data_IF_992829340961
#
_entry.id   IF_992829340961
#
_cell.length_a   1.000
_cell.length_b   1.000
_cell.length_c   1.000
_cell.angle_alpha   90.00
_cell.angle_beta   90.00
_cell.angle_gamma   90.00
#
_symmetry.space_group_name_H-M   'P 1'
#
loop_
_entity.id
_entity.type
_entity.pdbx_description
1 polymer ?
#
# COMPACT_ATOMS: atom_id res chain seq x y z
N UNK A 1 6.18 16.33 -20.71
CA UNK A 1 4.64 15.92 -20.00
C UNK A 1 4.02 14.14 -19.89
N UNK A 2 4.12 14.11 -20.12
CA UNK A 2 3.72 11.79 -20.18
C UNK A 2 4.78 11.60 -18.82
N UNK A 3 5.97 11.77 -18.51
CA UNK A 3 7.23 11.11 -17.61
C UNK A 3 6.41 11.99 -16.10
N UNK A 4 5.79 13.13 -15.86
CA UNK A 4 5.07 14.02 -15.00
C UNK A 4 3.94 13.06 -14.69
N UNK A 5 3.10 13.01 -15.57
CA UNK A 5 1.81 12.43 -15.20
C UNK A 5 2.26 10.97 -14.70
N UNK A 6 3.18 10.04 -15.52
CA UNK A 6 3.39 9.09 -14.84
C UNK A 6 4.20 8.69 -13.49
N UNK A 7 4.83 9.54 -13.53
CA UNK A 7 5.76 9.82 -11.75
C UNK A 7 4.67 10.08 -10.63
N UNK A 8 4.27 11.04 -11.31
CA UNK A 8 2.70 11.79 -10.10
C UNK A 8 1.54 10.44 -10.00
N UNK A 9 1.46 9.63 -10.75
CA UNK A 9 0.25 8.79 -10.98
C UNK A 9 0.77 7.84 -10.10
N UNK A 10 1.80 7.05 -10.33
CA UNK A 10 2.51 6.20 -9.83
C UNK A 10 2.01 6.45 -7.99
N UNK A 11 3.02 7.75 -7.58
CA UNK A 11 2.92 8.18 -6.06
C UNK A 11 1.09 7.95 -5.78
N UNK A 12 0.29 8.92 -6.61
CA UNK A 12 -0.89 8.83 -6.07
C UNK A 12 -1.58 7.86 -5.68
N UNK A 13 -1.17 6.31 -6.34
CA UNK A 13 -1.61 4.99 -6.44
C UNK A 13 -1.59 4.35 -4.98
N UNK A 14 -0.13 4.43 -4.82
CA UNK A 14 0.66 4.06 -3.68
C UNK A 14 -0.09 4.78 -2.21
N UNK A 15 -0.10 6.11 -2.42
CA UNK A 15 -1.00 6.64 -1.28
C UNK A 15 -2.43 6.29 -1.00
N UNK A 16 -2.67 6.32 -2.02
CA UNK A 16 -4.08 5.45 -1.93
C UNK A 16 -4.36 4.55 -1.51
N UNK A 17 -3.31 3.72 -1.59
CA UNK A 17 -3.52 2.12 -0.91
C UNK A 17 -2.90 2.24 0.06
N UNK A 18 -2.03 2.86 0.77
CA UNK A 18 -1.88 3.41 2.08
C UNK A 18 -3.17 3.86 2.31
N UNK A 19 -3.79 4.41 2.18
CA UNK A 19 -4.71 4.89 2.61
C UNK A 19 -5.97 4.61 3.14
N UNK A 20 -6.85 3.66 2.15
CA UNK A 20 -7.34 2.67 1.82
C UNK A 20 -7.17 1.67 3.32
N UNK A 21 -6.01 1.11 3.56
CA UNK A 21 -5.66 0.09 4.61
C UNK A 21 -5.77 0.70 6.07
N UNK A 22 -5.15 1.91 5.88
CA UNK A 22 -5.15 2.41 6.98
C UNK A 22 -6.69 3.21 7.23
N UNK A 23 -7.53 3.48 6.46
CA UNK A 23 -9.09 3.64 7.27
C UNK A 23 -9.73 2.74 7.22
N UNK A 24 -9.36 1.64 6.78
CA UNK A 24 -10.14 0.26 6.93
C UNK A 24 -9.81 -0.45 8.46
N UNK A 25 -8.22 -0.61 8.57
CA UNK A 25 -7.97 -0.66 10.21
C UNK A 25 -8.16 0.05 11.26
N UNK A 26 -7.74 1.29 11.15
CA UNK A 26 -7.85 2.55 11.79
C UNK A 26 -8.82 2.40 12.24
N UNK A 27 -10.28 2.74 11.77
CA UNK A 27 -11.96 3.49 11.64
C UNK A 27 -13.26 2.31 11.51
N UNK A 28 -12.80 1.48 10.96
CA UNK A 28 -13.43 0.09 10.44
C UNK A 28 -14.41 0.65 9.38
N UNK A 29 -14.07 1.79 9.00
CA UNK A 29 -14.46 2.86 7.44
C UNK A 29 -13.66 2.91 6.09
N UNK A 30 -14.49 2.83 5.14
CA UNK A 30 -14.16 3.27 3.62
C UNK A 30 -14.47 4.39 3.36
N UNK A 31 -14.43 5.55 2.88
CA UNK A 31 -14.94 6.19 2.27
C UNK A 31 -16.15 7.00 3.32
N UNK A 32 -16.29 7.17 4.75
CA UNK A 32 -17.39 6.92 5.53
C UNK A 32 -18.11 5.68 5.45
N UNK A 33 -18.32 5.38 4.75
CA UNK A 33 -19.45 3.66 4.98
C UNK A 33 -18.44 2.74 5.48
N UNK A 34 -19.23 2.63 6.77
CA UNK A 34 -18.61 1.16 7.62
C UNK A 34 -18.94 0.07 7.59
N UNK A 35 -17.47 -0.68 7.01
CA UNK A 35 -17.60 -1.73 6.68
C UNK A 35 -17.28 -2.60 7.73
N UNK A 36 -16.95 -2.67 8.50
CA UNK A 36 -16.43 -4.20 9.56
C UNK A 36 -17.46 -3.54 10.84
N UNK A 37 -18.66 -3.11 11.09
CA UNK A 37 -19.90 -2.92 11.59
C UNK A 37 -19.43 -2.41 13.17
N UNK A 38 -20.43 -1.99 13.80
CA UNK A 38 -19.95 -1.62 15.07
C UNK A 38 -18.99 -2.41 16.33
N UNK A 39 -19.09 -3.86 16.07
CA UNK A 39 -18.38 -4.40 16.66
C UNK A 39 -16.84 -4.02 16.26
N UNK A 40 -16.14 -3.64 15.61
CA UNK A 40 -14.89 -3.02 15.02
C UNK A 40 -14.15 -2.76 16.27
N UNK A 41 -13.41 -2.92 16.81
CA UNK A 41 -12.33 -2.01 17.24
C UNK A 41 -11.15 -1.32 16.85
N UNK A 42 -11.44 -0.19 16.46
CA UNK A 42 -10.46 1.01 16.10
C UNK A 42 -9.17 0.92 16.76
N UNK A 43 -8.28 0.72 15.10
CA UNK A 43 -7.13 0.52 15.89
C UNK A 43 -6.26 1.90 15.37
N UNK A 44 -6.30 2.39 17.06
CA UNK A 44 -5.52 3.48 17.16
C UNK A 44 -4.50 3.77 16.81
N UNK A 45 -3.29 3.01 16.52
CA UNK A 45 -2.04 2.91 16.51
C UNK A 45 -2.02 3.40 14.86
N UNK A 46 -3.16 2.50 13.82
CA UNK A 46 -2.93 3.05 12.65
C UNK A 46 -3.15 4.30 12.08
N UNK A 47 -3.93 5.24 12.67
CA UNK A 47 -4.40 6.35 12.64
C UNK A 47 -3.60 7.43 13.31
N UNK A 48 -2.18 6.96 14.40
CA UNK A 48 -1.26 7.73 14.82
C UNK A 48 -0.27 7.79 13.28
N UNK A 49 0.58 8.85 14.05
CA UNK A 49 1.56 8.94 12.66
C UNK A 49 2.82 7.28 12.94
N UNK A 50 2.79 6.48 14.07
CA UNK A 50 3.22 5.16 13.78
C UNK A 50 2.94 4.37 12.58
N UNK A 51 1.61 4.13 12.60
CA UNK A 51 1.39 3.57 11.37
C UNK A 51 1.42 3.65 10.49
N UNK A 52 1.62 4.73 9.75
CA UNK A 52 2.31 5.35 8.52
C UNK A 52 3.43 4.68 8.25
N UNK A 53 4.56 4.94 9.41
CA UNK A 53 5.93 4.20 9.02
C UNK A 53 5.68 3.01 8.80
N UNK A 54 4.75 2.34 9.61
CA UNK A 54 4.69 0.36 9.49
C UNK A 54 4.28 0.00 7.74
N UNK A 55 3.05 1.32 7.70
CA UNK A 55 2.34 1.08 6.18
C UNK A 55 3.77 1.06 5.05
N UNK A 56 4.49 2.07 5.13
CA UNK A 56 5.54 2.41 3.93
C UNK A 56 6.78 1.64 4.62
N UNK A 57 6.58 0.92 5.45
CA UNK A 57 7.64 -0.52 5.82
C UNK A 57 7.51 -1.65 4.68
N UNK A 58 6.29 -1.83 5.24
CA UNK A 58 5.24 -2.92 4.37
C UNK A 58 5.31 -2.99 2.66
N UNK A 59 4.84 -1.53 2.43
CA UNK A 59 4.93 -1.18 1.03
C UNK A 59 6.30 -1.26 0.39
N UNK A 60 7.21 -0.83 0.83
CA UNK A 60 8.97 -0.89 0.26
C UNK A 60 8.87 -2.45 0.42
N UNK A 61 8.45 -3.14 1.00
CA UNK A 61 8.84 -4.91 1.21
C UNK A 61 8.20 -5.57 -0.08
N UNK A 62 6.71 -5.55 -0.11
CA UNK A 62 5.95 -5.92 -1.10
C UNK A 62 6.64 -5.49 -2.27
N UNK A 63 6.73 -3.70 -2.55
CA UNK A 63 7.63 -3.54 -3.49
C UNK A 63 8.86 -4.05 -3.96
N UNK A 64 9.68 -4.06 -3.33
CA UNK A 64 10.72 -4.66 -3.43
C UNK A 64 11.37 -6.11 -3.47
N UNK A 65 10.18 -7.26 -2.74
CA UNK A 65 9.94 -8.71 -3.27
C UNK A 65 9.57 -8.98 -4.60
N UNK A 66 7.93 -8.09 -4.95
CA UNK A 66 7.90 -8.04 -6.47
C UNK A 66 8.78 -7.59 -7.90
N UNK A 67 9.39 -6.95 -7.44
CA UNK A 67 10.53 -6.70 -8.21
C UNK A 67 11.83 -7.32 -8.27
N UNK A 68 12.20 -8.33 -7.17
CA UNK A 68 13.21 -9.20 -7.02
C UNK A 68 12.45 -10.56 -7.98
N UNK A 69 11.02 -10.29 -7.35
CA UNK A 69 10.38 -11.69 -8.42
C UNK A 69 10.59 -11.15 -9.80
N UNK A 70 10.53 -10.04 -10.50
CA UNK A 70 10.70 -10.03 -11.92
C UNK A 70 12.13 -10.31 -12.15
N UNK A 71 13.21 -10.02 -11.49
CA UNK A 71 14.46 -10.56 -11.26
C UNK A 71 14.63 -12.23 -11.33
N UNK A 72 13.91 -12.88 -10.63
CA UNK A 72 13.90 -14.23 -11.28
C UNK A 72 13.20 -15.10 -12.26
N UNK A 73 11.94 -14.17 -12.53
CA UNK A 73 10.92 -14.61 -13.78
C UNK A 73 11.06 -14.06 -15.13
N UNK A 74 12.11 -13.01 -15.17
CA UNK A 74 12.75 -12.28 -16.17
C UNK A 74 14.18 -13.08 -16.73
N UNK A 75 15.02 -13.71 -15.73
CA UNK A 75 16.27 -14.27 -15.20
C UNK A 75 16.22 -15.19 -16.02
N UNK A 76 15.24 -16.33 -15.85
CA UNK A 76 14.96 -17.49 -16.37
C UNK A 76 15.37 -18.01 -17.48
N UNK A 77 14.82 -17.19 -18.68
CA UNK A 77 14.66 -17.26 -19.77
C UNK A 77 15.90 -17.13 -20.98
N UNK A 78 16.89 -16.56 -20.30
CA UNK A 78 18.34 -16.61 -21.54
C UNK A 78 19.77 -17.24 -20.68
N UNK A 79 19.15 -18.23 -19.99
CA UNK A 79 20.52 -19.25 -20.02
C UNK A 79 20.61 -20.61 -21.00
N UNK A 80 19.84 -20.42 -22.24
CA UNK A 80 20.58 -21.45 -23.22
C UNK A 80 21.00 -20.31 -24.80
#
# INVERSE_FOLDING_TARGET
FMDGIASGAGYAIVLLIIAFVRELLGFGSLFGINILGEGWTSWTLMIMPPGAFFMLAIIIWISKNMIDDESEETGGAKAQ
#
